data_IF_768614449745
#
_entry.id   IF_768614449745
#
_cell.length_a   1.000
_cell.length_b   1.000
_cell.length_c   1.000
_cell.angle_alpha   90.00
_cell.angle_beta   90.00
_cell.angle_gamma   90.00
#
_symmetry.space_group_name_H-M   'P 1'
#
loop_
_entity.id
_entity.type
_entity.pdbx_description
1 polymer ?
#
# COMPACT_ATOMS: atom_id res chain seq x y z
N UNK A 1 -13.90 14.25 6.87
CA UNK A 1 -13.49 15.68 5.62
C UNK A 1 -11.88 15.79 6.24
N UNK A 2 -11.72 16.75 6.62
CA UNK A 2 -10.00 16.88 7.00
C UNK A 2 -9.05 15.62 6.83
N UNK A 3 -9.18 14.60 7.76
CA UNK A 3 -8.24 13.12 7.66
C UNK A 3 -8.29 12.61 6.15
N UNK A 4 -9.23 12.53 5.92
CA UNK A 4 -9.61 12.01 4.67
C UNK A 4 -8.86 12.97 3.67
N UNK A 5 -8.90 14.21 2.95
CA UNK A 5 -8.02 15.07 2.58
C UNK A 5 -6.70 15.03 2.86
N UNK A 6 -6.23 14.51 4.32
CA UNK A 6 -4.62 14.43 4.46
C UNK A 6 -4.53 13.36 4.19
N UNK A 7 -4.92 11.90 4.50
CA UNK A 7 -4.65 10.66 3.95
C UNK A 7 -4.52 10.53 2.73
N UNK A 8 -5.67 11.30 1.91
CA UNK A 8 -5.20 11.35 0.30
C UNK A 8 -4.18 12.03 0.01
N UNK A 9 -3.34 13.15 0.68
CA UNK A 9 -2.60 13.76 0.12
C UNK A 9 -1.22 12.87 0.92
N UNK A 10 -0.83 12.41 1.41
CA UNK A 10 -0.14 11.27 2.08
C UNK A 10 0.10 10.04 1.06
N UNK A 11 -1.04 9.70 0.94
CA UNK A 11 -1.11 8.21 -0.06
C UNK A 11 -0.77 9.16 -1.47
N UNK A 12 -1.17 9.84 -2.00
CA UNK A 12 -0.48 10.55 -3.24
C UNK A 12 1.00 11.21 -3.56
N UNK A 13 1.11 11.33 -2.27
CA UNK A 13 3.19 11.82 -1.81
C UNK A 13 3.38 10.80 -2.49
N UNK A 14 3.37 9.67 -1.52
CA UNK A 14 3.66 7.46 -2.11
C UNK A 14 3.96 7.14 -3.44
N UNK A 15 3.11 7.97 -4.16
CA UNK A 15 2.99 7.55 -5.60
C UNK A 15 4.09 8.13 -6.39
N UNK A 16 5.33 9.23 -5.70
CA UNK A 16 5.92 10.13 -6.50
C UNK A 16 6.98 9.00 -6.40
N UNK A 17 7.74 8.43 -5.21
CA UNK A 17 8.81 7.35 -5.22
C UNK A 17 8.44 6.31 -6.17
N UNK A 18 7.05 5.83 -5.32
CA UNK A 18 6.70 4.25 -6.39
C UNK A 18 7.18 4.60 -7.86
N UNK A 19 6.67 5.55 -8.68
CA UNK A 19 6.88 6.05 -9.87
C UNK A 19 8.23 6.07 -10.26
N UNK A 20 8.95 6.83 -9.46
CA UNK A 20 10.33 7.07 -9.71
C UNK A 20 11.36 6.05 -9.26
N UNK A 21 11.22 5.30 -8.24
CA UNK A 21 11.53 3.49 -8.61
C UNK A 21 11.63 2.91 -9.91
N UNK A 22 10.33 2.85 -10.51
CA UNK A 22 9.90 1.70 -11.83
C UNK A 22 10.73 2.84 -13.12
N UNK A 23 10.80 4.05 -13.08
CA UNK A 23 11.56 4.29 -14.36
C UNK A 23 13.13 4.67 -14.07
N UNK A 24 13.59 4.84 -12.86
CA UNK A 24 14.50 4.99 -12.68
C UNK A 24 15.37 3.84 -12.46
N UNK A 25 15.12 2.90 -11.98
CA UNK A 25 15.57 1.24 -11.82
C UNK A 25 15.96 0.51 -12.93
N UNK A 26 17.20 0.21 -12.78
CA UNK A 26 17.78 -0.68 -13.66
C UNK A 26 16.94 -2.35 -13.41
N UNK A 27 15.87 -2.55 -14.02
CA UNK A 27 15.50 -4.34 -13.65
C UNK A 27 15.60 -5.02 -14.66
N UNK A 28 16.91 -4.88 -15.40
CA UNK A 28 17.13 -5.92 -16.19
C UNK A 28 18.29 -6.61 -15.21
N UNK A 29 18.81 -5.61 -14.46
CA UNK A 29 20.15 -5.73 -13.55
C UNK A 29 19.47 -7.05 -12.10
N UNK A 30 18.23 -5.86 -11.96
CA UNK A 30 18.00 -5.90 -10.18
C UNK A 30 16.18 -7.24 -10.67
N UNK A 31 15.82 -7.53 -11.95
CA UNK A 31 15.02 -8.59 -11.83
C UNK A 31 13.89 -8.82 -12.18
N UNK A 32 13.04 -9.43 -12.20
CA UNK A 32 11.51 -9.33 -12.68
C UNK A 32 10.81 -9.26 -11.68
N UNK A 33 10.90 -9.86 -10.47
CA UNK A 33 10.83 -10.00 -9.21
C UNK A 33 10.50 -8.79 -8.53
N UNK A 34 11.27 -7.34 -8.48
CA UNK A 34 11.98 -6.84 -8.00
C UNK A 34 10.64 -5.83 -8.81
N UNK A 35 10.76 -5.57 -10.14
CA UNK A 35 9.46 -4.45 -10.52
C UNK A 35 8.51 -5.05 -10.31
N UNK A 36 7.75 -6.49 -10.34
CA UNK A 36 6.78 -6.87 -9.79
C UNK A 36 6.49 -6.98 -8.28
N UNK A 37 7.43 -6.39 -7.33
CA UNK A 37 6.95 -5.59 -6.27
C UNK A 37 6.11 -3.92 -6.52
N UNK A 38 7.50 -3.71 -7.07
CA UNK A 38 7.10 -1.93 -6.99
C UNK A 38 5.97 -1.20 -7.38
N UNK A 39 5.66 -2.46 -9.12
CA UNK A 39 3.96 -2.21 -9.56
C UNK A 39 3.12 -2.23 -8.49
N UNK A 40 3.37 -3.42 -7.51
CA UNK A 40 2.56 -3.93 -6.59
C UNK A 40 1.75 -3.15 -5.78
N UNK A 41 3.22 -2.34 -5.48
CA UNK A 41 3.43 -0.95 -4.52
C UNK A 41 2.06 -0.11 -4.62
N UNK A 42 3.06 0.18 -6.48
CA UNK A 42 2.37 1.34 -7.07
C UNK A 42 0.72 1.42 -6.86
N UNK A 43 0.29 -0.30 -7.50
CA UNK A 43 -1.00 -0.37 -7.49
C UNK A 43 -1.97 -0.37 -6.46
N UNK A 44 -1.06 -0.46 -5.06
CA UNK A 44 -2.03 -0.81 -3.53
C UNK A 44 -2.22 0.68 -3.62
N UNK A 45 -1.14 1.58 -3.85
CA UNK A 45 -1.11 2.94 -2.97
C UNK A 45 -2.06 3.94 -3.74
N UNK A 46 -2.09 3.44 -5.38
CA UNK A 46 -3.12 4.09 -6.13
C UNK A 46 -4.51 3.57 -5.46
N UNK A 47 -4.72 2.66 -5.34
CA UNK A 47 -6.27 2.27 -4.54
C UNK A 47 -6.34 2.34 -3.68
N UNK A 48 -5.22 2.85 -2.23
CA UNK A 48 -5.30 3.78 -1.56
C UNK A 48 -5.72 5.25 -1.28
N UNK A 49 -5.20 5.55 -2.23
CA UNK A 49 -5.65 7.20 -2.33
C UNK A 49 -7.12 7.40 -2.90
N UNK A 50 -7.23 6.27 -3.56
CA UNK A 50 -8.81 5.72 -4.49
C UNK A 50 -9.81 5.87 -3.05
N UNK A 51 -9.90 4.95 -2.32
CA UNK A 51 -10.33 4.50 -1.45
C UNK A 51 -10.70 5.78 -0.06
N UNK A 52 -9.63 6.92 -0.17
CA UNK A 52 -9.46 7.68 0.84
C UNK A 52 -9.80 8.87 0.21
N UNK A 53 -9.89 9.27 -1.49
CA UNK A 53 -10.16 10.22 -1.60
C UNK A 53 -11.64 11.17 -1.55
N UNK A 54 -11.69 12.32 -1.03
CA UNK A 54 -13.15 12.85 -0.63
C UNK A 54 -14.12 13.11 -1.90
N UNK A 55 -13.11 13.36 -2.96
CA UNK A 55 -13.48 13.64 -4.24
C UNK A 55 -14.31 12.64 -5.01
N UNK A 56 -14.12 11.32 -4.98
CA UNK A 56 -14.55 10.07 -4.65
C UNK A 56 -14.50 10.06 -6.77
N UNK A 57 -13.49 9.45 -7.26
CA UNK A 57 -13.51 9.11 -8.99
C UNK A 57 -14.95 8.45 -9.18
N UNK A 58 -15.71 8.42 -10.10
CA UNK A 58 -16.58 7.51 -10.56
C UNK A 58 -15.92 6.06 -10.72
N UNK A 59 -15.35 5.37 -10.05
CA UNK A 59 -14.94 4.05 -10.49
C UNK A 59 -15.96 3.09 -9.65
N UNK A 60 -16.66 2.19 -10.63
CA UNK A 60 -17.65 0.92 -10.22
C UNK A 60 -16.78 -0.12 -9.04
N UNK A 61 -17.45 -0.11 -8.11
CA UNK A 61 -17.01 -1.10 -7.09
C UNK A 61 -16.45 -2.65 -8.34
N UNK A 62 -17.15 -3.09 -8.95
CA UNK A 62 -16.64 -4.33 -9.30
C UNK A 62 -15.64 -3.69 -10.03
N UNK A 63 -14.89 -2.74 -10.79
CA UNK A 63 -14.08 -2.22 -11.08
C UNK A 63 -12.55 -2.67 -10.21
N UNK A 64 -12.54 -1.93 -9.26
CA UNK A 64 -11.84 -2.18 -7.74
C UNK A 64 -11.87 -3.55 -7.42
N UNK A 65 -12.74 -4.33 -7.32
CA UNK A 65 -12.65 -5.70 -6.54
C UNK A 65 -12.07 -6.38 -7.43
N UNK A 66 -12.49 -6.21 -8.96
CA UNK A 66 -11.44 -7.36 -10.23
C UNK A 66 -10.02 -6.90 -9.74
N UNK A 67 -9.93 -5.45 -9.90
CA UNK A 67 -8.30 -5.00 -9.92
C UNK A 67 -7.83 -5.84 -8.69
N UNK A 68 -8.85 -5.87 -7.68
CA UNK A 68 -8.01 -6.22 -6.28
C UNK A 68 -7.40 -7.55 -6.33
N UNK A 69 -8.60 -8.36 -6.81
CA UNK A 69 -8.90 -10.02 -6.87
C UNK A 69 -8.06 -10.70 -7.50
N UNK A 70 -7.23 -9.80 -8.69
CA UNK A 70 -6.43 -10.04 -9.95
C UNK A 70 -5.43 -9.94 -9.20
N UNK A 71 -5.23 -8.68 -8.41
CA UNK A 71 -3.58 -8.64 -7.90
C UNK A 71 -3.39 -9.54 -6.46
N UNK A 72 -4.64 -10.08 -6.01
CA UNK A 72 -4.57 -11.12 -4.46
C UNK A 72 -4.26 -12.11 -6.02
N UNK A 73 -5.00 -12.55 -6.47
CA UNK A 73 -4.12 -13.98 -7.01
C UNK A 73 -3.13 -14.34 -7.77
N UNK A 74 -2.53 -13.17 -8.38
CA UNK A 74 -1.31 -13.04 -8.82
C UNK A 74 -0.33 -13.43 -7.71
N UNK A 75 -0.32 -12.71 -6.79
CA UNK A 75 0.88 -12.38 -5.70
C UNK A 75 0.14 -13.73 -4.54
N UNK A 76 -0.79 -14.10 -4.48
CA UNK A 76 -1.24 -15.33 -3.95
C UNK A 76 -0.17 -16.77 -4.72
N UNK A 77 -0.38 -16.15 -6.34
CA UNK A 77 0.10 -17.94 -6.61
C UNK A 77 1.63 -17.57 -6.88
N UNK A 78 1.92 -15.95 -6.78
CA UNK A 78 3.75 -15.90 -7.02
C UNK A 78 4.17 -16.54 -5.43
N UNK A 79 3.61 -16.09 -4.54
CA UNK A 79 3.84 -16.94 -3.03
C UNK A 79 3.82 -18.28 -2.85
N UNK A 80 2.74 -18.89 -3.40
CA UNK A 80 2.99 -20.12 -3.39
C UNK A 80 3.59 -21.21 -4.32
N UNK A 81 4.28 -20.45 -5.25
CA UNK A 81 5.64 -20.52 -6.46
C UNK A 81 6.51 -20.69 -5.94
N UNK A 82 7.07 -19.58 -5.19
CA UNK A 82 8.26 -18.69 -4.95
C UNK A 82 8.41 -18.43 -3.67
N UNK A 83 7.58 -18.52 -2.57
CA UNK A 83 7.67 -17.97 -1.17
C UNK A 83 7.80 -16.51 -0.92
N UNK A 84 7.81 -15.46 -2.28
CA UNK A 84 7.84 -14.45 -2.08
C UNK A 84 6.86 -13.64 -2.39
N UNK A 85 6.19 -12.43 -2.00
CA UNK A 85 5.17 -11.44 -2.32
C UNK A 85 4.08 -11.65 -1.63
N UNK A 86 3.90 -12.23 0.22
CA UNK A 86 2.77 -12.74 0.65
C UNK A 86 2.22 -11.35 0.89
N UNK A 87 3.06 -10.42 1.59
CA UNK A 87 2.70 -8.84 2.25
C UNK A 87 1.75 -8.86 0.89
N UNK A 88 1.74 -8.37 -0.42
CA UNK A 88 1.37 -7.79 -1.27
C UNK A 88 0.61 -8.53 -1.31
N UNK A 89 0.34 -10.17 -1.70
CA UNK A 89 -0.88 -10.77 -1.66
C UNK A 89 -2.36 -10.47 -0.25
N UNK A 90 -1.90 -10.32 1.13
CA UNK A 90 -2.36 -9.88 2.16
C UNK A 90 -2.81 -8.27 1.92
N UNK A 91 -1.97 -7.57 1.19
CA UNK A 91 -2.41 -6.25 1.39
C UNK A 91 -3.56 -6.20 0.43
N UNK A 92 -3.52 -6.76 -0.76
CA UNK A 92 -5.02 -6.68 -2.06
C UNK A 92 -5.83 -7.46 -0.87
N UNK A 93 -5.73 -8.16 -0.35
CA UNK A 93 -6.84 -9.38 -0.14
C UNK A 93 -7.48 -8.49 1.32
N UNK A 94 -6.97 -7.49 1.46
CA UNK A 94 -7.21 -6.32 3.04
C UNK A 94 -8.00 -5.45 2.34
N UNK A 95 -7.56 -4.86 1.41
CA UNK A 95 -8.25 -3.89 0.41
C UNK A 95 -9.46 -4.29 -0.09
N UNK A 96 -9.34 -5.64 -0.89
CA UNK A 96 -10.48 -6.42 -1.18
C UNK A 96 -11.97 -6.68 -0.66
N UNK A 97 -11.11 -6.82 0.89
CA UNK A 97 -11.90 -6.92 1.92
C UNK A 97 -12.92 -5.77 2.24
N UNK A 98 -12.19 -5.05 2.39
CA UNK A 98 -12.55 -3.66 2.52
C UNK A 98 -13.94 -3.07 1.66
N UNK A 99 -13.73 -3.23 0.30
CA UNK A 99 -14.33 -2.96 -0.82
C UNK A 99 -15.66 -3.47 -0.52
N UNK A 100 -15.40 -4.97 -0.48
CA UNK A 100 -16.42 -6.09 -0.54
C UNK A 100 -17.61 -6.25 0.86
N UNK A 101 -16.91 -5.99 2.01
CA UNK A 101 -17.13 -6.15 3.38
C UNK A 101 -18.06 -5.17 3.49
N UNK A 102 -18.02 -3.75 3.17
CA UNK A 102 -18.42 -1.91 3.55
C UNK A 102 -20.17 -2.31 2.92
N UNK A 103 -20.96 -2.02 4.20
CA UNK A 103 -22.65 -1.95 3.76
C UNK A 103 -22.48 -0.75 2.64
N UNK A 104 -23.47 -1.50 1.72
CA UNK A 104 -23.78 -0.67 0.35
C UNK A 104 -25.38 0.29 0.84
N UNK A 105 -25.30 0.17 2.19
CA UNK A 105 -26.62 0.95 2.68
C UNK A 105 -27.26 2.09 1.95
N UNK A 106 -28.61 2.00 1.10
CA UNK A 106 -29.18 3.16 1.40
C UNK A 106 -29.16 4.02 0.07
N UNK A 107 -30.23 3.88 -0.50
CA UNK A 107 -30.78 4.30 -1.38
C UNK A 107 -30.58 5.84 -1.80
N UNK A 108 -29.52 6.00 -3.05
CA UNK A 108 -29.49 7.75 -3.24
C UNK A 108 -28.55 7.77 -4.62
N UNK A 109 -27.28 6.96 -5.01
CA UNK A 109 -26.82 7.12 -5.41
C UNK A 109 -25.93 6.45 -6.81
N UNK A 110 -26.79 5.62 -7.47
CA UNK A 110 -26.22 4.60 -8.60
C UNK A 110 -25.03 3.40 -8.58
N UNK A 111 -24.51 3.39 -9.45
CA UNK A 111 -23.30 1.92 -9.32
C UNK A 111 -22.24 2.67 -8.48
N UNK A 112 -22.05 3.57 -8.34
CA UNK A 112 -20.76 4.91 -7.60
C UNK A 112 -20.53 4.57 -6.29
N UNK A 113 -19.35 3.85 -6.07
CA UNK A 113 -19.04 3.73 -4.77
C UNK A 113 -17.91 5.37 -4.49
N UNK A 114 -19.28 6.05 -3.16
CA UNK A 114 -18.39 7.15 -2.36
C UNK A 114 -17.83 6.35 -1.32
N UNK A 115 -16.47 5.36 -1.22
CA UNK A 115 -15.74 5.16 -0.35
C UNK A 115 -15.45 6.12 1.11
N UNK A 116 -16.00 7.80 0.90
CA UNK A 116 -15.65 8.96 1.43
C UNK A 116 -16.03 8.65 2.97
N UNK A 117 -17.07 7.66 2.66
CA UNK A 117 -17.92 7.17 4.47
C UNK A 117 -17.38 5.92 5.05
N UNK A 118 -16.12 6.11 5.63
CA UNK A 118 -15.81 4.72 6.58
C UNK A 118 -16.86 4.68 7.70
N UNK A 119 -17.95 5.66 7.70
CA UNK A 119 -19.21 5.38 8.97
C UNK A 119 -19.93 4.02 8.70
N UNK A 120 -19.93 3.29 7.83
CA UNK A 120 -20.18 2.15 7.64
C UNK A 120 -19.18 0.63 8.38
N UNK A 121 -19.85 0.17 8.99
CA UNK A 121 -18.86 -1.15 9.81
C UNK A 121 -18.68 -2.15 8.96
N UNK A 122 -17.53 -2.53 8.67
CA UNK A 122 -17.44 -4.14 7.72
C UNK A 122 -18.06 -5.21 8.82
N UNK A 123 -18.46 -6.07 7.26
CA UNK A 123 -19.53 -7.61 7.85
C UNK A 123 -18.74 -7.94 8.94
N UNK A 124 -17.17 -8.12 8.78
CA UNK A 124 -16.46 -9.23 9.82
C UNK A 124 -15.08 -8.18 10.36
N UNK A 125 -15.54 -7.43 11.32
CA UNK A 125 -14.91 -6.15 12.05
C UNK A 125 -13.56 -6.99 12.91
N UNK A 126 -13.87 -7.96 13.64
CA UNK A 126 -12.25 -8.89 13.56
C UNK A 126 -11.35 -9.27 13.02
N UNK A 127 -11.94 -9.72 11.66
CA UNK A 127 -10.89 -9.87 10.34
C UNK A 127 -10.08 -8.57 10.52
N UNK A 128 -10.91 -7.65 10.11
CA UNK A 128 -9.72 -6.31 9.90
C UNK A 128 -9.34 -5.77 11.13
N UNK A 129 -9.53 -5.70 12.47
CA UNK A 129 -8.79 -5.58 12.94
C UNK A 129 -7.30 -6.67 13.40
N UNK A 130 -7.48 -7.68 13.36
CA UNK A 130 -6.64 -8.48 13.20
C UNK A 130 -5.75 -8.26 11.70
N UNK A 131 -6.15 -7.76 11.00
CA UNK A 131 -5.46 -7.11 9.48
C UNK A 131 -4.77 -5.73 9.84
N UNK A 132 -5.30 -5.54 10.74
CA UNK A 132 -4.66 -3.98 11.14
C UNK A 132 -3.41 -4.30 12.19
N UNK A 133 -3.87 -5.57 13.10
CA UNK A 133 -2.59 -5.61 13.99
C UNK A 133 -1.46 -5.71 13.33
N UNK A 134 -1.52 -6.72 12.19
CA UNK A 134 -0.59 -7.11 11.11
C UNK A 134 -0.23 -6.15 10.94
N UNK A 135 -0.92 -4.89 9.32
CA UNK A 135 0.01 -3.75 8.76
C UNK A 135 0.30 -2.92 9.96
N UNK A 136 -0.08 -2.80 11.13
CA UNK A 136 0.78 -1.53 11.78
C UNK A 136 2.09 -2.16 12.23
N UNK A 137 2.57 -3.51 13.07
CA UNK A 137 3.04 -4.37 13.40
C UNK A 137 4.59 -4.37 12.09
N UNK A 138 3.79 -4.18 11.04
CA UNK A 138 4.76 -4.34 9.79
C UNK A 138 5.16 -3.36 9.36
N UNK A 139 4.69 -2.38 9.48
CA UNK A 139 4.92 -1.05 9.76
C UNK A 139 5.75 -0.52 10.40
N UNK A 140 5.76 -0.81 11.66
CA UNK A 140 6.74 -0.24 12.63
C UNK A 140 8.17 -1.24 12.91
N UNK A 141 7.97 -2.61 12.40
CA UNK A 141 8.96 -3.29 11.92
C UNK A 141 10.32 -2.74 10.80
N UNK A 142 9.50 -2.34 9.37
CA UNK A 142 10.40 -1.65 8.79
C UNK A 142 10.66 -0.36 8.67
N UNK A 143 9.80 0.30 9.59
CA UNK A 143 10.08 1.71 9.84
C UNK A 143 11.20 1.65 11.16
N UNK A 144 11.71 0.93 11.62
CA UNK A 144 12.61 0.74 12.50
C UNK A 144 13.96 0.04 11.75
N UNK A 145 13.63 -1.10 10.90
CA UNK A 145 14.62 -1.79 9.95
C UNK A 145 15.26 -0.51 8.91
N UNK A 146 14.04 0.72 8.20
CA UNK A 146 14.99 1.82 7.83
C UNK A 146 16.13 2.90 8.69
N UNK A 147 14.94 2.92 9.94
CA UNK A 147 16.04 3.87 10.65
C UNK A 147 17.78 3.67 10.51
N UNK A 148 17.65 2.36 10.95
CA UNK A 148 18.71 1.58 11.65
C UNK A 148 19.60 1.05 10.30
N UNK A 149 19.28 1.30 8.84
CA UNK A 149 19.68 1.42 7.78
C UNK A 149 20.05 2.78 7.81
N UNK A 150 19.60 3.37 7.77
CA UNK A 150 20.11 4.95 7.19
C UNK A 150 21.33 5.75 8.29
N UNK A 151 21.88 5.25 9.70
CA UNK A 151 22.67 5.08 10.58
C UNK A 151 23.87 4.39 10.21
N UNK A 152 23.92 3.15 9.54
CA UNK A 152 24.99 2.64 9.20
C UNK A 152 25.78 3.46 7.44
N UNK A 153 24.72 3.81 6.70
CA UNK A 153 25.59 4.95 5.73
C UNK A 153 25.63 5.80 5.64
N UNK A 154 25.33 6.93 7.14
CA UNK A 154 26.15 7.71 7.50
C UNK A 154 27.32 7.83 7.93
N UNK A 155 27.93 6.37 9.13
CA UNK A 155 28.84 6.77 9.27
C UNK A 155 30.13 5.99 8.27
N UNK A 156 29.81 5.33 7.30
CA UNK A 156 30.49 4.96 6.41
C UNK A 156 31.46 6.74 5.70
N UNK A 157 32.36 7.30 6.41
CA UNK A 157 33.47 7.79 5.50
C UNK A 157 33.46 7.95 4.43
N UNK A 158 32.35 9.10 4.33
CA UNK A 158 32.15 9.48 2.55
C UNK A 158 33.79 10.29 1.81
N UNK A 159 34.41 9.59 1.34
CA UNK A 159 34.80 10.13 0.24
C UNK A 159 34.48 11.20 -0.82
N UNK A 160 34.99 12.31 -0.58
CA UNK A 160 34.22 13.87 -1.14
C UNK A 160 33.96 13.26 -2.59
N UNK A 161 33.88 12.53 -3.54
CA UNK A 161 34.15 11.70 -4.67
C UNK A 161 32.84 11.25 -5.33
N UNK A 162 32.64 10.10 -4.44
CA UNK A 162 31.54 9.32 -5.11
C UNK A 162 30.15 9.22 -4.96
N UNK A 163 29.55 9.24 -5.66
CA UNK A 163 28.10 9.23 -5.85
C UNK A 163 27.53 8.48 -5.16
N UNK A 164 26.20 8.31 -4.65
CA UNK A 164 25.64 7.25 -3.66
C UNK A 164 25.17 6.50 -4.62
N UNK A 165 25.31 5.48 -4.55
CA UNK A 165 25.16 4.06 -5.27
C UNK A 165 23.76 4.01 -5.59
N UNK A 166 22.98 3.75 -6.95
CA UNK A 166 21.58 4.33 -6.64
C UNK A 166 20.84 2.61 -6.55
N UNK A 167 21.65 1.99 -5.62
CA UNK A 167 21.49 0.60 -5.12
C UNK A 167 20.61 0.66 -3.61
N UNK A 168 21.21 1.57 -3.00
CA UNK A 168 21.28 2.44 -1.42
C UNK A 168 19.83 2.94 -1.52
N UNK A 169 19.28 4.10 -2.54
CA UNK A 169 18.52 4.48 -2.17
C UNK A 169 16.83 3.98 -2.53
N UNK A 170 17.30 2.62 -3.38
CA UNK A 170 16.11 2.08 -3.37
C UNK A 170 15.31 1.56 -2.51
N UNK A 171 16.65 0.72 -1.37
CA UNK A 171 15.55 -0.04 -0.26
C UNK A 171 15.27 0.88 0.42
N UNK A 172 15.99 1.96 1.04
CA UNK A 172 15.53 3.13 2.03
C UNK A 172 14.12 3.50 1.33
N UNK A 173 14.14 3.57 0.29
CA UNK A 173 12.77 4.33 -0.20
C UNK A 173 11.44 3.26 -0.05
N UNK A 174 11.91 1.70 -0.28
CA UNK A 174 10.83 1.03 0.15
C UNK A 174 10.67 0.73 1.38
N UNK A 175 11.63 0.60 2.37
CA UNK A 175 11.57 0.78 3.64
C UNK A 175 10.51 1.34 4.19
N UNK A 176 10.43 2.70 3.67
CA UNK A 176 9.70 4.22 4.41
C UNK A 176 8.24 3.85 3.86
N UNK A 177 8.56 3.80 2.34
CA UNK A 177 6.90 3.65 1.40
C UNK A 177 6.20 2.39 2.31
N UNK A 178 6.38 1.26 2.02
CA UNK A 178 6.21 -0.03 3.11
C UNK A 178 5.69 0.39 4.38
N UNK A 179 6.31 1.02 5.41
CA UNK A 179 6.30 1.25 6.60
C UNK A 179 5.12 2.46 6.72
N UNK A 180 4.52 3.45 5.90
CA UNK A 180 3.72 4.52 5.35
C UNK A 180 2.46 3.94 5.03
N UNK A 181 2.27 2.96 3.75
CA UNK A 181 1.39 2.08 3.33
C UNK A 181 1.07 1.45 4.37
N UNK A 182 1.60 0.35 5.03
CA UNK A 182 1.29 -0.27 6.53
C UNK A 182 0.61 0.39 7.21
N UNK A 183 1.08 1.86 7.73
CA UNK A 183 0.76 2.28 8.72
C UNK A 183 -1.30 2.69 8.24
N UNK A 184 -1.08 3.51 6.97
CA UNK A 184 -2.11 3.67 6.39
C UNK A 184 -3.43 2.79 6.31
N UNK A 185 -2.91 1.52 5.76
CA UNK A 185 -3.94 0.33 5.86
C UNK A 185 -4.41 -0.26 6.94
N UNK A 186 -3.38 0.14 7.94
CA UNK A 186 -3.89 -0.26 9.55
C UNK A 186 -4.65 0.56 10.22
N UNK A 187 -4.82 1.72 9.59
CA UNK A 187 -5.38 2.91 9.91
C UNK A 187 -6.82 2.62 9.38
N UNK A 188 -7.19 2.36 8.10
CA UNK A 188 -8.01 2.13 7.47
C UNK A 188 -9.25 1.43 7.75
N UNK A 189 -8.03 0.02 8.21
CA UNK A 189 -8.98 -1.51 8.92
C UNK A 189 -9.41 -0.90 10.09
N UNK A 190 -8.79 -0.48 10.76
CA UNK A 190 -9.43 -0.24 11.91
C UNK A 190 -10.30 1.05 12.18
N UNK A 191 -10.26 2.29 11.34
CA UNK A 191 -11.68 3.04 11.57
C UNK A 191 -12.77 2.44 11.23
N UNK A 192 -12.69 1.14 10.03
CA UNK A 192 -14.00 0.47 9.18
C UNK A 192 -14.48 -0.68 10.23
N UNK A 193 -14.03 -1.25 11.12
CA UNK A 193 -13.96 -1.97 12.30
C UNK A 193 -14.78 -1.26 13.89
N UNK A 194 -14.60 -0.22 13.92
CA UNK A 194 -15.03 0.39 15.24
C UNK A 194 -16.27 1.56 14.92
#
# INVERSE_FOLDING_TARGET
>A
MAVDWALTAVFAALVLPCVLRLVRLDYARLGHGVRHGDLAELLLVLAMVAMSSPVGGPIPAAGWQAVLALTTGWFAVSWWRNRTCAHHALSAAAMLYMVTAMPHGGAGHGPWLTMSAMDARLALPLIAVVAAGYFVADAAWSGVLALRGSTVSTVSTADPGQEPAPAASGHASRAVCRAAMGAGMGYMLLAAAL
#
